data_IF_558936097800
#
_entry.id   IF_558936097800
#
_cell.length_a   1.000
_cell.length_b   1.000
_cell.length_c   1.000
_cell.angle_alpha   90.00
_cell.angle_beta   90.00
_cell.angle_gamma   90.00
#
_symmetry.space_group_name_H-M   'P 1'
#
loop_
_entity.id
_entity.type
_entity.pdbx_description
1 polymer ?
#
# COMPACT_ATOMS: atom_id res chain seq x y z
N UNK A 1 10.52 -4.25 18.98
CA UNK A 1 10.25 -5.61 19.57
C UNK A 1 8.67 -6.07 19.95
N UNK A 2 7.76 -5.62 20.41
CA UNK A 2 6.93 -5.94 20.55
C UNK A 2 5.62 -6.02 19.44
N UNK A 3 5.56 -5.06 18.49
CA UNK A 3 5.03 -5.29 17.00
C UNK A 3 5.82 -6.50 16.31
N UNK A 4 6.77 -6.85 16.12
CA UNK A 4 7.52 -7.94 15.35
C UNK A 4 7.02 -9.41 16.10
N UNK A 5 7.02 -9.26 17.74
CA UNK A 5 6.24 -10.25 18.15
C UNK A 5 4.82 -10.75 18.04
N UNK A 6 4.42 -9.57 17.80
CA UNK A 6 2.38 -9.34 17.25
C UNK A 6 2.11 -10.01 16.55
N UNK A 7 3.16 -9.24 15.01
CA UNK A 7 2.75 -10.36 14.11
C UNK A 7 3.02 -11.60 13.58
N UNK A 8 4.24 -12.11 14.15
CA UNK A 8 4.54 -13.34 14.57
C UNK A 8 3.40 -14.23 14.75
N UNK A 9 3.12 -13.78 16.06
CA UNK A 9 1.82 -14.77 16.68
C UNK A 9 0.68 -14.59 15.99
N UNK A 10 0.44 -13.69 15.10
CA UNK A 10 -0.50 -13.19 14.24
C UNK A 10 -0.46 -14.68 13.20
N UNK A 11 0.87 -14.15 12.38
CA UNK A 11 1.10 -15.17 11.50
C UNK A 11 0.65 -16.66 11.69
N UNK A 12 1.22 -16.73 12.90
CA UNK A 12 1.08 -18.02 13.58
C UNK A 12 -0.20 -18.89 13.80
N UNK A 13 -0.83 -17.79 14.61
CA UNK A 13 -2.22 -18.03 14.41
C UNK A 13 -3.18 -18.29 13.26
N UNK A 14 -2.57 -17.41 12.14
CA UNK A 14 -3.52 -17.38 11.04
C UNK A 14 -3.46 -18.20 9.75
N UNK A 15 -2.03 -19.57 10.14
CA UNK A 15 -1.81 -20.60 9.24
C UNK A 15 -2.73 -21.41 10.39
N UNK A 16 -2.89 -21.51 11.50
CA UNK A 16 -3.48 -22.61 12.34
C UNK A 16 -5.03 -22.24 11.85
N UNK A 17 -5.91 -21.36 12.18
CA UNK A 17 -7.45 -21.00 11.17
C UNK A 17 -7.04 -21.46 9.93
N UNK A 18 -6.21 -21.22 9.19
CA UNK A 18 -6.27 -21.34 7.79
C UNK A 18 -6.38 -23.19 7.25
N UNK A 19 -5.70 -23.68 8.41
CA UNK A 19 -5.36 -25.02 8.09
C UNK A 19 -6.23 -26.30 9.07
N UNK A 20 -7.02 -25.23 10.08
CA UNK A 20 -8.07 -26.26 10.42
C UNK A 20 -9.96 -25.93 10.29
N UNK A 21 -9.67 -24.17 9.84
CA UNK A 21 -11.29 -23.55 10.52
C UNK A 21 -12.16 -23.21 8.83
N UNK A 22 -10.71 -22.95 7.91
CA UNK A 22 -10.95 -22.80 6.54
C UNK A 22 -11.43 -24.24 5.16
N UNK A 23 -10.87 -25.76 5.96
CA UNK A 23 -11.31 -26.55 5.43
C UNK A 23 -12.67 -27.33 5.11
N UNK A 24 -13.03 -26.60 6.58
CA UNK A 24 -14.69 -26.95 7.31
C UNK A 24 -15.19 -25.88 7.17
N UNK A 25 -15.10 -24.99 6.70
CA UNK A 25 -16.34 -24.01 6.37
C UNK A 25 -16.31 -23.79 4.60
N UNK A 26 -15.14 -23.73 3.90
CA UNK A 26 -15.40 -23.15 2.39
C UNK A 26 -15.00 -24.78 1.58
N UNK A 27 -14.94 -25.94 1.58
CA UNK A 27 -14.38 -26.93 1.11
C UNK A 27 -13.55 -26.91 0.57
N UNK A 28 -13.14 -27.41 -0.85
CA UNK A 28 -11.72 -27.23 -1.52
C UNK A 28 -11.92 -26.08 -2.82
N UNK A 29 -12.77 -25.03 -2.32
CA UNK A 29 -12.93 -24.37 -3.88
C UNK A 29 -12.19 -23.23 -3.49
N UNK A 30 -12.39 -22.50 -2.55
CA UNK A 30 -11.76 -21.13 -1.66
C UNK A 30 -11.20 -20.82 -1.08
N UNK A 31 -9.63 -21.42 -0.68
CA UNK A 31 -8.74 -21.53 0.39
C UNK A 31 -8.20 -20.28 0.51
N UNK A 32 -8.81 -18.77 1.28
CA UNK A 32 -8.21 -17.37 1.39
C UNK A 32 -7.04 -17.68 1.73
N UNK A 33 -6.07 -16.87 1.21
CA UNK A 33 -4.82 -16.61 1.99
C UNK A 33 -4.68 -15.74 3.15
N UNK A 34 -5.13 -15.95 4.69
CA UNK A 34 -4.44 -15.08 5.78
C UNK A 34 -3.39 -14.19 6.07
N UNK A 35 -2.23 -15.20 5.29
CA UNK A 35 -0.68 -14.73 5.45
C UNK A 35 -0.57 -13.87 4.29
N UNK A 36 -1.11 -14.18 3.04
CA UNK A 36 -1.20 -12.87 2.03
C UNK A 36 -2.08 -11.79 2.62
N UNK A 37 -2.95 -12.06 3.43
CA UNK A 37 -3.65 -10.85 4.21
C UNK A 37 -2.43 -9.85 5.08
N UNK A 38 -2.27 -10.52 5.96
CA UNK A 38 -0.96 -10.08 6.80
C UNK A 38 0.00 -9.50 6.22
N UNK A 39 0.56 -9.68 5.01
CA UNK A 39 1.40 -9.56 4.42
C UNK A 39 0.65 -7.93 3.66
N UNK A 40 -0.15 -8.08 3.13
CA UNK A 40 -1.11 -7.16 2.58
C UNK A 40 -1.41 -5.94 3.69
N UNK A 41 -1.42 -6.16 5.10
CA UNK A 41 -1.64 -5.03 5.73
C UNK A 41 0.00 -4.25 6.82
N UNK A 42 0.80 -5.49 6.57
CA UNK A 42 1.80 -4.99 6.89
C UNK A 42 2.64 -3.55 5.82
N UNK A 43 2.18 -4.27 4.60
CA UNK A 43 3.03 -2.97 3.51
C UNK A 43 2.05 -1.89 3.52
N UNK A 44 0.86 -1.90 4.21
CA UNK A 44 0.01 -0.63 3.88
C UNK A 44 0.23 0.09 5.06
N UNK A 45 0.70 -0.35 6.63
CA UNK A 45 0.94 0.00 7.50
C UNK A 45 2.63 0.56 7.59
N UNK A 46 3.40 -0.41 7.41
CA UNK A 46 5.15 -0.55 8.02
C UNK A 46 5.68 0.38 7.34
N UNK A 47 6.79 0.31 7.65
CA UNK A 47 8.07 0.80 7.07
C UNK A 47 8.61 -0.06 5.83
N UNK A 48 9.30 0.50 4.95
CA UNK A 48 9.54 -0.43 3.84
C UNK A 48 10.52 -1.97 4.08
N UNK A 49 11.65 -1.37 5.05
CA UNK A 49 12.78 -1.96 5.12
C UNK A 49 12.04 -3.50 6.45
N UNK A 50 11.56 -2.77 7.27
CA UNK A 50 10.93 -3.58 8.41
C UNK A 50 9.89 -4.68 7.64
N UNK A 51 8.85 -3.66 7.16
CA UNK A 51 7.79 -5.13 6.41
C UNK A 51 8.42 -5.72 5.54
N UNK A 52 9.35 -6.13 4.94
CA UNK A 52 10.12 -6.25 3.69
C UNK A 52 10.46 -7.62 4.36
N UNK A 53 10.97 -7.33 5.41
CA UNK A 53 11.61 -8.54 6.62
C UNK A 53 10.95 -9.45 6.98
N UNK A 54 9.82 -9.08 7.64
CA UNK A 54 8.76 -9.80 8.10
C UNK A 54 8.26 -10.36 6.99
N UNK A 55 7.52 -9.82 5.44
CA UNK A 55 6.99 -10.56 4.67
C UNK A 55 8.19 -11.87 4.20
N UNK A 56 9.13 -11.81 3.96
CA UNK A 56 9.84 -12.91 3.58
C UNK A 56 10.08 -13.62 4.92
N UNK A 57 10.28 -13.29 5.94
CA UNK A 57 9.98 -14.31 7.30
C UNK A 57 8.98 -14.74 7.61
N UNK A 58 7.72 -14.64 7.31
CA UNK A 58 6.40 -15.38 7.15
C UNK A 58 6.48 -16.32 6.10
N UNK A 59 6.82 -16.06 4.77
CA UNK A 59 7.26 -16.26 3.69
C UNK A 59 7.75 -17.74 3.93
N UNK A 60 9.23 -17.40 4.46
CA UNK A 60 9.80 -18.74 5.06
C UNK A 60 9.55 -19.47 6.07
N UNK A 61 8.15 -19.00 6.65
CA UNK A 61 7.59 -20.13 7.98
C UNK A 61 6.84 -20.60 7.27
N UNK A 62 6.07 -20.09 6.83
CA UNK A 62 5.38 -21.03 5.20
C UNK A 62 5.57 -22.52 4.89
N UNK A 63 7.24 -22.18 4.11
CA UNK A 63 7.38 -23.26 3.18
C UNK A 63 7.84 -24.35 4.09
N UNK A 64 8.37 -23.80 5.56
CA UNK A 64 8.60 -25.08 6.97
C UNK A 64 6.93 -25.57 7.04
N UNK A 65 5.98 -25.22 6.57
CA UNK A 65 4.55 -26.26 6.99
C UNK A 65 4.17 -26.59 5.40
N UNK A 66 4.41 -26.10 4.46
CA UNK A 66 3.87 -27.06 3.12
C UNK A 66 5.16 -27.57 2.67
N UNK A 67 6.25 -27.55 3.29
CA UNK A 67 7.36 -28.67 2.76
C UNK A 67 7.85 -28.46 1.39
N UNK A 68 7.64 -27.46 0.66
CA UNK A 68 8.27 -26.62 -0.70
C UNK A 68 9.70 -26.45 -0.02
N UNK A 69 9.99 -26.05 -1.47
CA UNK A 69 11.57 -25.49 -1.57
C UNK A 69 11.43 -24.27 -0.61
N UNK A 70 12.53 -24.83 0.32
CA UNK A 70 12.72 -23.16 1.23
C UNK A 70 13.26 -21.66 0.52
N UNK A 71 12.44 -20.97 0.78
CA UNK A 71 12.61 -19.64 -0.06
C UNK A 71 11.94 -19.14 -1.03
N UNK A 72 11.03 -20.42 -1.50
CA UNK A 72 9.81 -20.25 -2.54
C UNK A 72 8.80 -19.23 -1.85
N UNK A 73 8.10 -19.33 -0.93
CA UNK A 73 6.97 -19.04 -0.95
C UNK A 73 7.38 -17.26 -0.11
N UNK A 74 8.93 -17.37 0.24
CA UNK A 74 9.55 -15.90 1.07
C UNK A 74 9.83 -15.24 -0.37
N UNK A 75 10.43 -15.94 -1.16
CA UNK A 75 10.43 -15.08 -2.23
C UNK A 75 8.86 -14.34 -3.11
N UNK A 76 8.19 -15.39 -3.22
CA UNK A 76 6.95 -14.83 -3.62
C UNK A 76 6.21 -13.80 -2.58
N UNK A 77 6.06 -13.61 -1.29
CA UNK A 77 5.74 -12.87 -0.31
C UNK A 77 6.26 -11.90 -0.26
N UNK A 78 7.95 -11.68 -0.94
CA UNK A 78 8.37 -10.13 -0.47
C UNK A 78 8.32 -9.65 -2.10
N UNK A 79 8.01 -10.28 -2.98
CA UNK A 79 7.18 -9.67 -4.35
C UNK A 79 6.13 -9.07 -4.21
N UNK A 80 5.01 -9.68 -3.38
CA UNK A 80 4.40 -9.51 -3.12
C UNK A 80 3.92 -8.12 -2.69
N UNK A 81 4.82 -8.08 -1.83
CA UNK A 81 4.69 -7.19 -0.56
C UNK A 81 5.57 -5.47 -1.03
N UNK A 82 6.87 -6.10 -2.18
CA UNK A 82 7.31 -5.03 -2.95
C UNK A 82 5.70 -4.54 -3.98
N UNK A 83 5.28 -5.17 -4.63
CA UNK A 83 3.76 -5.22 -5.66
C UNK A 83 2.68 -3.82 -4.53
N UNK A 84 2.38 -4.30 -3.18
CA UNK A 84 1.51 -3.56 -2.82
C UNK A 84 2.20 -2.10 -2.18
N UNK A 85 3.42 -2.08 -1.98
CA UNK A 85 4.32 -1.30 -1.48
C UNK A 85 4.43 0.12 -2.47
N UNK A 86 4.93 -0.33 -3.84
CA UNK A 86 4.70 0.19 -5.20
C UNK A 86 3.33 1.06 -5.60
N UNK A 87 2.39 0.20 -5.48
CA UNK A 87 1.23 0.54 -5.55
C UNK A 87 0.55 1.96 -4.38
N UNK A 88 1.17 1.70 -3.44
CA UNK A 88 0.72 2.52 -2.01
C UNK A 88 0.79 3.56 -2.91
N UNK A 89 2.66 3.72 -2.55
CA UNK A 89 3.59 4.84 -3.29
C UNK A 89 2.76 5.68 -4.05
N UNK A 90 1.97 4.66 -5.72
CA UNK A 90 1.38 5.31 -6.24
C UNK A 90 0.26 6.06 -6.08
N UNK A 91 -0.64 5.35 -5.67
CA UNK A 91 -2.05 6.15 -4.87
C UNK A 91 -1.71 7.13 -4.40
N UNK A 92 -0.72 7.54 -3.13
CA UNK A 92 -0.49 8.43 -2.65
C UNK A 92 0.14 9.58 -3.32
N UNK A 93 0.85 9.20 -4.70
CA UNK A 93 1.56 10.29 -5.81
C UNK A 93 0.58 10.89 -6.83
N UNK A 94 -0.73 9.89 -6.66
CA UNK A 94 -1.54 10.27 -7.63
C UNK A 94 -2.37 11.46 -6.77
N UNK A 95 -2.65 11.21 -5.40
CA UNK A 95 -3.34 12.30 -4.84
C UNK A 95 -2.98 13.53 -4.69
N UNK A 96 -1.64 13.29 -4.55
CA UNK A 96 -0.34 14.31 -4.15
C UNK A 96 -0.54 15.44 -5.85
N UNK A 97 -0.49 14.56 -7.06
CA UNK A 97 -0.42 15.19 -8.46
C UNK A 97 -1.58 16.08 -8.41
N UNK A 98 -2.94 15.43 -8.00
CA UNK A 98 -3.44 16.33 -8.29
C UNK A 98 -3.73 18.15 -7.77
N UNK A 99 -2.61 18.05 -6.29
CA UNK A 99 -2.87 19.30 -5.53
C UNK A 99 -2.19 20.21 -6.83
N UNK A 100 -1.07 20.24 -7.07
CA UNK A 100 0.47 20.91 -8.23
C UNK A 100 -0.79 21.54 -9.31
N UNK A 101 -1.37 20.44 -10.07
CA UNK A 101 -2.08 20.61 -11.34
C UNK A 101 -3.37 21.63 -11.02
N UNK A 102 -4.08 21.10 -10.10
CA UNK A 102 -5.42 22.23 -9.60
C UNK A 102 -4.90 23.74 -9.12
N UNK A 103 -3.39 23.40 -8.56
CA UNK A 103 -2.89 25.26 -7.68
C UNK A 103 -2.30 25.16 -9.01
N UNK A 104 -1.63 25.03 -10.36
CA UNK A 104 -1.52 25.88 -11.24
C UNK A 104 -2.61 25.99 -12.38
N UNK A 105 -3.22 25.86 -12.27
CA UNK A 105 -4.84 26.21 -12.56
C UNK A 105 -5.46 27.52 -12.06
N UNK A 106 -5.24 27.33 -10.93
CA UNK A 106 -5.55 28.05 -9.98
C UNK A 106 -4.89 29.20 -10.12
N UNK A 107 -3.47 28.98 -10.40
CA UNK A 107 -2.73 30.52 -10.23
C UNK A 107 -2.81 30.98 -11.60
N UNK A 108 -2.94 30.02 -12.36
CA UNK A 108 -3.03 30.79 -13.98
C UNK A 108 -4.04 31.58 -14.08
N UNK A 109 -5.72 30.74 -13.59
CA UNK A 109 -6.60 31.71 -13.41
C UNK A 109 -6.33 33.00 -12.95
N UNK A 110 -5.81 33.05 -11.84
CA UNK A 110 -5.80 34.42 -10.83
C UNK A 110 -4.71 35.48 -11.57
N UNK A 111 -3.99 35.23 -12.34
CA UNK A 111 -3.16 35.61 -13.54
C UNK A 111 -4.00 36.19 -14.59
N UNK A 112 -5.09 36.14 -15.02
CA UNK A 112 -5.86 36.26 -16.18
C UNK A 112 -6.68 37.17 -15.19
N UNK A 113 -7.00 36.88 -14.07
CA UNK A 113 -7.95 38.20 -13.73
C UNK A 113 -7.35 39.84 -13.44
N UNK A 114 -6.09 39.62 -12.68
CA UNK A 114 -5.14 40.59 -12.31
C UNK A 114 -4.85 41.40 -13.93
N UNK A 115 -4.70 40.87 -14.97
CA UNK A 115 -4.49 41.71 -16.01
C UNK A 115 -5.45 42.37 -16.29
N UNK A 116 -7.11 41.74 -15.98
CA UNK A 116 -8.02 42.37 -16.69
C UNK A 116 -8.34 43.56 -15.56
N UNK A 117 -8.20 43.86 -14.61
CA UNK A 117 -8.08 44.80 -13.77
C UNK A 117 -7.61 45.81 -13.54
N UNK A 118 -6.16 45.44 -13.91
CA UNK A 118 -5.05 46.85 -14.28
C UNK A 118 -5.50 47.60 -15.76
N UNK A 119 -6.11 46.96 -16.73
CA UNK A 119 -6.38 47.13 -18.30
C UNK A 119 -7.59 48.27 -17.72
N UNK A 120 -8.93 47.81 -17.28
CA UNK A 120 -9.94 48.83 -16.62
C UNK A 120 -9.59 49.73 -16.13
N UNK A 121 -8.34 49.86 -15.05
CA UNK A 121 -7.86 51.04 -14.48
C UNK A 121 -7.55 51.75 -14.92
N UNK A 122 -6.59 51.29 -16.00
CA UNK A 122 -6.02 52.58 -17.20
C UNK A 122 -7.08 53.48 -17.85
N UNK A 123 -8.34 52.58 -18.21
CA UNK A 123 -9.13 53.27 -18.87
C UNK A 123 -9.78 54.37 -18.36
N UNK A 124 -9.99 54.49 -16.84
CA UNK A 124 -10.76 55.37 -16.03
C UNK A 124 -9.73 56.66 -15.54
N UNK A 125 -8.37 56.78 -16.06
CA UNK A 125 -7.62 57.51 -15.73
C UNK A 125 -7.95 58.90 -17.03
N UNK A 126 -8.53 58.29 -18.27
CA UNK A 126 -8.86 59.19 -19.39
C UNK A 126 -9.98 59.39 -19.78
N UNK A 127 -10.75 59.91 -19.12
CA UNK A 127 -12.00 60.24 -18.71
C UNK A 127 -12.27 61.00 -17.60
#
# INVERSE_FOLDING_TARGET
MKRLVLYLIVGIASILTQTSILPLLFGLTLRPDLILLLVLYIGLNETPLAGAFYAWLLGCILDVFCGTTLGLNGMIMLLIFCSIYIGRRQLNLKNDLVLPSTLLSLLRARSHYNKRKTSNQGLKIWH
#
